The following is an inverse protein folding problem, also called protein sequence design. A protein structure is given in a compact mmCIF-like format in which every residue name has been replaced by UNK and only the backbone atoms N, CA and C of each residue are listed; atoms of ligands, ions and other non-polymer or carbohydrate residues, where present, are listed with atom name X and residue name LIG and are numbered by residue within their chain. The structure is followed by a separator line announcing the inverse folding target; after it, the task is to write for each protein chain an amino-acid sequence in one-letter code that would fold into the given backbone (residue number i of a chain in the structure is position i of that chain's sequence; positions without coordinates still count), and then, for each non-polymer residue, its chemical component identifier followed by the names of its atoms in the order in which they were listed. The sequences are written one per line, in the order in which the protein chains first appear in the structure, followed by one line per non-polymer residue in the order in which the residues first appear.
data_IF_864181953881
#
_entry.id   IF_864181953881
#
_cell.length_a   1.000
_cell.length_b   1.000
_cell.length_c   1.000
_cell.angle_alpha   90.00
_cell.angle_beta   90.00
_cell.angle_gamma   90.00
#
_symmetry.space_group_name_H-M   'P 1'
#
loop_
_entity.id
_entity.type
_entity.pdbx_description
1 polymer ?
#
# COMPACT_ATOMS: atom_id res chain seq x y z
N UNK A 1 16.68 -10.20 -3.03
CA UNK A 1 16.08 -9.32 -3.12
C UNK A 1 17.40 -7.80 -3.16
N UNK A 2 16.34 -6.76 -3.44
CA UNK A 2 16.60 -5.54 -3.48
C UNK A 2 16.78 -4.79 -2.19
N UNK A 3 15.92 -5.30 -1.17
CA UNK A 3 15.51 -5.47 0.21
C UNK A 3 15.95 -6.98 1.35
N UNK A 4 15.69 -6.75 2.25
CA UNK A 4 15.08 -8.22 2.89
C UNK A 4 14.01 -8.38 3.55
N UNK A 5 12.87 -7.69 2.37
CA UNK A 5 11.51 -7.89 3.37
C UNK A 5 11.39 -9.38 2.22
N UNK A 6 10.55 -10.17 2.57
CA UNK A 6 10.10 -11.52 2.50
C UNK A 6 8.59 -11.75 2.31
N UNK A 7 8.07 -11.19 3.46
CA UNK A 7 6.68 -10.61 3.39
C UNK A 7 5.32 -9.84 2.89
N UNK A 8 4.83 -9.82 2.66
CA UNK A 8 3.55 -8.49 2.37
C UNK A 8 2.52 -8.58 3.89
N UNK A 9 2.14 -7.22 4.08
CA UNK A 9 0.62 -7.03 4.71
C UNK A 9 -0.11 -6.33 3.53
N UNK A 10 -1.21 -6.96 3.49
CA UNK A 10 -1.91 -5.92 2.20
C UNK A 10 -3.07 -5.42 3.54
N UNK A 11 -3.76 -4.49 3.59
CA UNK A 11 -5.01 -3.93 3.67
C UNK A 11 -5.81 -3.14 3.10
N UNK A 12 -7.15 -3.61 3.19
CA UNK A 12 -8.22 -2.85 2.32
C UNK A 12 -9.13 -2.14 2.94
N UNK A 13 -10.05 -1.09 2.69
CA UNK A 13 -10.81 -0.37 3.39
C UNK A 13 -12.01 -1.10 2.65
N UNK A 14 -12.99 -1.80 3.07
CA UNK A 14 -14.29 -2.53 2.77
C UNK A 14 -15.18 -1.15 2.44
N UNK A 15 -15.26 0.44 2.85
CA UNK A 15 -16.19 0.99 2.45
C UNK A 15 -15.53 1.85 1.16
N UNK A 16 -14.54 2.37 1.21
CA UNK A 16 -14.00 3.37 0.29
C UNK A 16 -13.15 2.71 -0.81
N UNK A 17 -13.10 1.15 -1.00
CA UNK A 17 -12.30 0.21 -1.94
C UNK A 17 -10.35 0.66 -1.52
N UNK A 18 -10.10 1.94 -0.41
CA UNK A 18 -8.86 1.64 -0.26
C UNK A 18 -7.78 1.12 -0.02
N UNK A 19 -6.96 0.47 -1.02
CA UNK A 19 -6.15 -0.52 -0.47
C UNK A 19 -4.58 0.05 -0.21
N UNK A 20 -3.80 -1.18 0.52
CA UNK A 20 -2.23 -0.61 0.25
C UNK A 20 -1.63 -2.21 0.66
N UNK A 21 -0.22 -2.52 0.07
CA UNK A 21 0.65 -3.71 0.39
C UNK A 21 1.85 -2.92 0.97
N UNK A 22 2.27 -3.26 2.03
CA UNK A 22 3.24 -3.01 3.11
C UNK A 22 4.18 -4.44 2.91
N UNK A 23 5.63 -4.45 2.17
CA UNK A 23 6.67 -5.10 2.42
C UNK A 23 7.20 -5.19 3.79
N UNK A 24 7.36 -6.42 4.31
CA UNK A 24 7.33 -6.65 5.42
C UNK A 24 8.96 -7.48 5.40
N UNK A 25 9.83 -6.95 6.71
CA UNK A 25 10.85 -8.35 6.71
C UNK A 25 10.65 -9.11 7.58
N UNK A 26 9.47 -9.22 8.14
CA UNK A 26 9.13 -10.31 8.91
C UNK A 26 7.63 -10.51 9.40
N UNK A 27 7.15 -11.29 10.04
CA UNK A 27 5.12 -11.45 10.41
C UNK A 27 5.71 -10.94 11.82
N UNK A 28 6.12 -9.80 11.98
CA UNK A 28 6.19 -9.11 13.61
C UNK A 28 4.81 -8.69 13.70
N UNK A 29 4.31 -8.34 15.42
CA UNK A 29 3.46 -7.72 15.41
C UNK A 29 3.83 -6.09 15.31
N UNK A 30 5.22 -5.72 15.46
CA UNK A 30 5.67 -4.26 15.34
C UNK A 30 5.49 -3.73 13.69
N UNK A 31 5.93 -4.57 13.00
CA UNK A 31 5.72 -4.43 11.47
C UNK A 31 4.24 -4.31 11.15
N UNK A 32 3.49 -5.04 11.57
CA UNK A 32 2.00 -4.98 11.79
C UNK A 32 1.69 -3.88 12.19
N UNK A 33 1.89 -3.38 13.00
CA UNK A 33 1.20 -2.31 13.70
C UNK A 33 1.24 -0.66 13.02
N UNK A 34 2.80 -0.74 12.78
CA UNK A 34 2.97 0.22 11.92
C UNK A 34 2.60 0.29 10.80
N UNK A 35 2.76 -0.31 9.90
CA UNK A 35 1.54 -0.86 8.66
C UNK A 35 -0.06 -0.22 8.98
N UNK A 36 -0.37 -1.20 10.12
CA UNK A 36 -1.79 -0.41 10.39
C UNK A 36 -1.94 1.18 10.62
N UNK A 37 -1.10 1.57 11.59
CA UNK A 37 -1.11 2.99 12.14
C UNK A 37 -1.23 3.99 10.87
N UNK A 38 0.11 3.59 9.87
CA UNK A 38 0.10 4.28 8.81
C UNK A 38 -0.75 3.98 7.45
N UNK A 39 -1.67 3.25 7.36
CA UNK A 39 -3.34 2.81 6.70
C UNK A 39 -3.75 3.46 7.35
N UNK A 40 -4.16 3.95 8.36
CA UNK A 40 -5.39 4.33 8.79
C UNK A 40 -5.39 5.93 8.94
N UNK A 41 -3.52 6.35 9.16
CA UNK A 41 -3.32 7.46 9.00
C UNK A 41 -4.17 8.93 10.30
N UNK A 42 -4.68 7.41 11.75
CA UNK A 42 -5.44 8.30 12.35
C UNK A 42 -7.10 8.52 12.55
N UNK A 43 -7.88 7.96 11.35
CA UNK A 43 -8.66 7.75 11.20
C UNK A 43 -9.09 6.85 11.79
N UNK A 44 -11.02 6.56 12.43
CA UNK A 44 -11.68 5.86 13.37
C UNK A 44 -11.90 4.74 12.35
N UNK A 45 -11.55 3.50 13.12
CA UNK A 45 -11.63 2.65 12.25
C UNK A 45 -12.75 1.36 12.90
N UNK A 46 -13.86 1.80 12.50
CA UNK A 46 -15.80 0.63 12.65
C UNK A 46 -15.04 -0.96 13.34
N UNK A 47 -14.43 -1.70 12.19
CA UNK A 47 -13.66 -2.61 12.56
C UNK A 47 -12.70 -2.95 11.76
N UNK A 48 -12.01 -3.95 12.68
CA UNK A 48 -10.73 -4.40 11.76
C UNK A 48 -10.93 -5.97 11.64
N UNK A 49 -10.95 -6.42 10.73
CA UNK A 49 -11.11 -8.01 10.41
C UNK A 49 -10.12 -8.63 9.82
N UNK A 50 -9.52 -9.41 10.46
CA UNK A 50 -8.31 -10.57 9.91
C UNK A 50 -8.47 -12.00 10.17
N UNK A 51 -7.67 -12.61 9.45
CA UNK A 51 -7.17 -14.10 9.57
C UNK A 51 -7.51 -14.73 10.88
N UNK A 52 -7.14 -14.49 12.16
CA UNK A 52 -6.72 -14.49 13.36
C UNK A 52 -5.16 -14.74 14.04
N UNK A 53 -4.24 -14.39 13.05
CA UNK A 53 -2.99 -14.56 13.57
C UNK A 53 -2.81 -13.37 14.41
N UNK A 54 -1.35 -14.18 15.51
CA UNK A 54 -1.04 -13.19 16.41
C UNK A 54 -0.49 -12.17 16.50
N UNK A 55 0.14 -11.99 15.52
CA UNK A 55 1.23 -10.61 15.81
C UNK A 55 0.01 -9.81 14.98
N UNK A 56 -1.53 -9.90 13.68
CA UNK A 56 -2.59 -9.24 13.78
C UNK A 56 -3.47 -8.72 14.95
N UNK A 57 -3.58 -9.56 15.65
CA UNK A 57 -4.68 -9.22 16.80
C UNK A 57 -3.74 -8.52 18.01
N UNK A 58 -2.65 -9.00 17.78
CA UNK A 58 -1.72 -7.93 18.89
C UNK A 58 -1.75 -6.80 18.61
N UNK A 59 -1.09 -6.68 17.17
CA UNK A 59 -1.39 -4.90 16.86
C UNK A 59 -2.61 -4.00 16.95
N UNK A 60 -3.86 -4.88 16.54
CA UNK A 60 -4.77 -4.64 16.83
C UNK A 60 -5.06 -3.84 17.65
N UNK A 61 -4.99 -4.51 19.07
CA UNK A 61 -5.09 -4.47 20.46
C UNK A 61 -4.40 -3.16 20.80
N UNK A 62 -3.34 -3.08 20.16
CA UNK A 62 -2.28 -2.03 20.75
C UNK A 62 -2.79 -0.99 20.14
N UNK A 63 -3.40 -0.66 19.17
CA UNK A 63 -4.21 0.29 18.54
C UNK A 63 -5.24 0.17 19.37
N UNK A 64 -6.17 -0.07 19.85
CA UNK A 64 -7.53 -0.05 20.56
C UNK A 64 -8.91 -0.30 19.16
N UNK A 65 -8.26 -0.87 18.28
CA UNK A 65 -9.55 -1.09 16.85
C UNK A 65 -10.28 -2.34 17.66
N UNK A 66 -11.76 -2.24 17.61
CA UNK A 66 -12.71 -2.71 17.25
C UNK A 66 -12.26 -3.75 16.31
N UNK A 67 -12.34 -5.51 16.61
CA UNK A 67 -11.78 -6.35 16.20
C UNK A 67 -12.46 -7.83 16.00
N UNK A 68 -12.59 -8.39 14.91
CA UNK A 68 -13.04 -9.60 14.62
C UNK A 68 -12.37 -10.59 14.26
N UNK A 69 -12.31 -11.97 14.12
CA UNK A 69 -11.81 -12.63 13.20
C UNK A 69 -12.40 -13.36 12.43
N UNK A 70 -11.82 -14.01 11.83
CA UNK A 70 -12.26 -15.32 10.80
C UNK A 70 -12.49 -16.29 11.38
N UNK A 71 -13.72 -17.05 11.56
CA UNK A 71 -13.82 -18.92 12.48
C UNK A 71 -13.09 -19.07 11.48
N UNK A 72 -12.14 -20.09 12.06
CA UNK A 72 -11.63 -21.41 12.09
C UNK A 72 -12.14 -22.17 10.71
N UNK A 73 -11.92 -22.36 9.37
CA UNK A 73 -12.88 -23.09 8.23
C UNK A 73 -13.90 -22.82 7.41
N UNK A 74 -13.92 -21.56 7.60
CA UNK A 74 -14.87 -20.49 7.26
C UNK A 74 -14.78 -19.76 5.86
N UNK A 75 -14.33 -20.67 4.61
CA UNK A 75 -13.90 -19.82 3.39
C UNK A 75 -14.52 -18.85 3.50
N UNK A 76 -15.89 -18.36 3.22
CA UNK A 76 -16.42 -17.22 2.97
C UNK A 76 -15.77 -16.12 3.68
N UNK A 77 -15.66 -16.35 5.03
CA UNK A 77 -15.14 -14.84 5.47
C UNK A 77 -13.66 -14.21 5.13
N UNK A 78 -13.09 -15.18 4.29
CA UNK A 78 -11.65 -14.61 4.03
C UNK A 78 -11.61 -13.95 2.39
N UNK A 79 -13.18 -14.01 1.47
CA UNK A 79 -12.85 -14.08 0.37
C UNK A 79 -12.45 -12.46 -0.30
N UNK A 80 -13.01 -11.72 0.62
CA UNK A 80 -12.30 -9.99 0.81
C UNK A 80 -11.34 -9.95 0.33
N UNK A 81 -10.50 -10.48 1.71
CA UNK A 81 -8.75 -10.45 1.45
C UNK A 81 -7.97 -11.10 0.53
N UNK A 82 -8.48 -12.44 0.08
CA UNK A 82 -7.90 -13.20 -0.67
C UNK A 82 -7.89 -12.71 -2.13
N UNK A 83 -9.44 -12.05 -2.67
CA UNK A 83 -9.34 -11.06 -3.81
C UNK A 83 -8.69 -9.64 -3.48
N UNK A 84 -8.40 -9.27 -2.56
CA UNK A 84 -7.25 -7.99 -2.67
C UNK A 84 -5.93 -8.27 -3.18
N UNK A 85 -4.96 -9.71 -2.15
CA UNK A 85 -4.50 -10.06 -2.03
C UNK A 85 -4.09 -10.86 -4.21
N UNK A 86 -5.03 -11.57 -4.91
CA UNK A 86 -4.86 -11.85 -5.68
C UNK A 86 -4.75 -10.65 -7.13
N UNK A 87 -5.93 -9.42 -6.82
CA UNK A 87 -5.92 -8.46 -7.86
C UNK A 87 -4.66 -7.40 -7.33
N UNK A 88 -3.95 -7.35 -6.40
CA UNK A 88 -2.61 -6.85 -6.19
C UNK A 88 -1.30 -7.38 -6.81
N UNK A 89 -1.54 -9.16 -6.21
CA UNK A 89 -0.24 -9.47 -6.94
C UNK A 89 -0.64 -9.49 -8.80
N UNK A 90 -1.54 -9.55 -9.44
CA UNK A 90 -1.75 -9.32 -10.61
C UNK A 90 -1.36 -8.12 -11.02
N UNK A 91 -1.86 -6.73 -10.24
CA UNK A 91 -1.29 -5.49 -11.04
C UNK A 91 0.11 -5.59 -10.62
N UNK A 92 0.78 -6.25 -9.69
CA UNK A 92 2.43 -6.00 -9.08
C UNK A 92 3.18 -6.75 -10.63
N UNK A 93 2.35 -7.80 -10.71
CA UNK A 93 3.34 -8.40 -12.13
C UNK A 93 2.98 -7.72 -13.35
N UNK A 94 2.04 -6.77 -13.57
CA UNK A 94 1.85 -6.07 -14.81
C UNK A 94 2.70 -5.04 -14.87
N UNK A 95 2.88 -4.43 -14.00
CA UNK A 95 3.46 -3.46 -13.79
C UNK A 95 5.18 -3.71 -14.06
N UNK A 96 5.38 -4.96 -13.40
CA UNK A 96 7.15 -5.36 -13.42
C UNK A 96 7.13 -5.47 -14.96
N UNK A 97 5.62 -6.12 -15.92
CA UNK A 97 5.82 -6.86 -16.77
C UNK A 97 6.04 -5.44 -17.94
N UNK A 98 5.68 -4.32 -17.45
CA UNK A 98 5.38 -2.90 -18.36
C UNK A 98 6.67 -2.23 -18.27
N UNK A 99 7.15 -1.98 -16.86
CA UNK A 99 8.76 -1.80 -17.14
C UNK A 99 9.98 -2.43 -17.04
N UNK A 100 9.46 -3.55 -17.56
CA UNK A 100 10.93 -4.49 -17.98
C UNK A 100 11.36 -4.96 -16.83
N UNK A 101 11.03 -4.52 -15.63
CA UNK A 101 11.90 -4.85 -14.18
C UNK A 101 11.93 -6.13 -13.67
N UNK A 102 12.59 -6.89 -12.97
CA UNK A 102 12.25 -8.03 -12.61
C UNK A 102 11.91 -8.19 -11.30
N UNK A 103 11.64 -9.61 -10.93
CA UNK A 103 10.70 -9.80 -9.98
C UNK A 103 10.96 -9.22 -8.52
N UNK A 104 12.03 -9.18 -8.06
CA UNK A 104 12.94 -8.79 -7.12
C UNK A 104 12.48 -7.28 -6.76
N UNK A 105 11.91 -6.77 -7.84
CA UNK A 105 11.42 -5.45 -7.64
C UNK A 105 9.42 -5.18 -7.02
N UNK A 106 9.35 -6.40 -6.66
CA UNK A 106 8.24 -6.64 -6.32
C UNK A 106 7.78 -5.52 -5.13
N UNK A 107 8.34 -5.19 -4.31
CA UNK A 107 8.43 -4.47 -2.75
C UNK A 107 8.44 -2.94 -2.94
N UNK A 108 8.49 -2.87 -4.49
CA UNK A 108 8.66 -1.38 -5.05
C UNK A 108 6.98 -1.53 -5.68
N UNK A 109 7.00 -2.12 -6.84
CA UNK A 109 5.91 -2.56 -7.63
C UNK A 109 4.51 -2.62 -6.82
N UNK A 110 3.82 -3.21 -5.98
CA UNK A 110 3.44 -3.62 -5.00
C UNK A 110 2.50 -2.70 -4.39
N UNK A 111 3.53 -1.45 -3.74
CA UNK A 111 2.85 -0.59 -3.03
C UNK A 111 2.67 0.53 -4.33
N UNK A 112 3.79 1.02 -4.91
CA UNK A 112 2.70 1.38 -6.58
C UNK A 112 1.65 1.19 -7.65
N UNK A 113 1.72 0.17 -7.59
CA UNK A 113 0.23 -0.69 -7.91
C UNK A 113 -0.86 -0.01 -7.36
N UNK A 114 -0.68 -0.54 -5.87
CA UNK A 114 -2.13 -0.06 -4.76
C UNK A 114 -2.42 1.58 -5.14
N UNK A 115 -1.34 2.33 -5.25
CA UNK A 115 -1.79 4.15 -5.34
C UNK A 115 -1.94 4.12 -6.47
N UNK A 116 -1.81 3.64 -7.43
CA UNK A 116 -2.19 4.04 -8.89
C UNK A 116 -3.72 3.22 -8.97
N UNK A 117 -3.82 2.39 -8.37
CA UNK A 117 -5.05 1.89 -8.50
C UNK A 117 -6.49 2.32 -7.30
N UNK A 118 -5.64 2.94 -6.47
CA UNK A 118 -6.72 3.83 -5.33
C UNK A 118 -6.85 4.90 -6.09
N UNK A 119 -6.21 5.49 -6.64
CA UNK A 119 -6.47 6.99 -7.88
C UNK A 119 -7.13 6.64 -8.74
N UNK A 120 -7.57 5.69 -9.58
CA UNK A 120 -8.80 5.59 -10.92
C UNK A 120 -9.69 5.57 -10.37
N UNK A 121 -11.36 5.94 -10.90
CA UNK A 121 -12.05 6.12 -10.93
C UNK A 121 -12.81 4.77 -11.02
N UNK A 122 -14.12 4.15 -10.29
CA UNK A 122 -14.52 3.60 -10.53
C UNK A 122 -15.91 3.47 -11.52
N UNK A 123 -17.00 2.61 -10.53
CA UNK A 123 -18.46 3.37 -11.66
C UNK A 123 -19.00 3.58 -11.63
N UNK A 124 -19.00 4.52 -10.20
CA UNK A 124 -19.67 5.95 -9.36
C UNK A 124 -18.70 7.18 -9.72
N UNK A 125 -17.54 6.87 -10.99
CA UNK A 125 -16.95 7.93 -10.91
C UNK A 125 -16.17 8.77 -10.41
N UNK A 126 -15.72 8.04 -8.77
CA UNK A 126 -14.88 8.86 -7.70
C UNK A 126 -13.91 7.65 -7.53
N UNK A 127 -12.95 7.69 -7.01
CA UNK A 127 -11.39 7.36 -6.81
C UNK A 127 -11.65 6.57 -5.25
N UNK A 128 -11.32 5.58 -5.00
CA UNK A 128 -11.15 4.85 -3.66
C UNK A 128 -10.11 6.02 -2.87
N UNK A 129 -9.29 6.93 -3.31
CA UNK A 129 -8.60 8.17 -2.51
C UNK A 129 -9.72 9.02 -2.40
N UNK A 130 -10.52 9.52 -3.16
CA UNK A 130 -11.49 10.32 -3.23
C UNK A 130 -12.71 10.10 -2.17
N UNK A 131 -13.13 8.81 -2.38
CA UNK A 131 -14.07 8.28 -0.97
C UNK A 131 -13.36 8.51 0.23
N UNK A 132 -11.93 8.29 0.61
CA UNK A 132 -11.12 8.78 1.84
C UNK A 132 -11.01 9.90 1.73
N UNK A 133 -10.59 10.46 1.26
CA UNK A 133 -9.66 11.91 1.81
C UNK A 133 -10.98 12.88 0.89
N UNK A 134 -12.13 13.09 0.69
CA UNK A 134 -12.54 13.95 0.20
C UNK A 134 -12.45 14.91 -1.11
N UNK A 135 -11.03 14.51 -1.46
CA UNK A 135 -10.74 15.47 -2.83
C UNK A 135 -9.79 14.27 -3.64
N UNK A 136 -9.59 14.88 -4.75
CA UNK A 136 -9.12 13.76 -5.81
C UNK A 136 -7.30 13.89 -5.74
N UNK A 137 -7.19 12.87 -6.02
CA UNK A 137 -5.44 12.58 -5.94
C UNK A 137 -4.61 13.85 -6.71
N UNK A 138 -3.91 14.75 -6.34
CA UNK A 138 -3.61 15.62 -6.79
C UNK A 138 -2.11 15.55 -7.02
N UNK A 139 -1.30 13.96 -7.15
CA UNK A 139 0.24 13.69 -7.19
C UNK A 139 0.15 13.63 -8.80
N UNK A 140 1.50 13.26 -9.44
CA UNK A 140 1.85 12.76 -10.35
C UNK A 140 1.58 11.28 -10.60
N UNK A 141 0.72 11.10 -11.19
CA UNK A 141 0.96 9.25 -11.61
C UNK A 141 1.95 8.87 -12.91
N UNK A 142 3.19 8.50 -12.39
CA UNK A 142 3.85 8.39 -13.47
C UNK A 142 4.06 6.58 -13.50
N UNK A 143 4.25 5.85 -14.49
CA UNK A 143 4.53 4.55 -14.72
C UNK A 143 5.93 4.26 -13.94
N UNK A 144 5.46 3.01 -13.78
CA UNK A 144 6.38 2.09 -12.86
C UNK A 144 8.12 1.99 -13.52
N UNK A 145 9.00 2.36 -13.14
CA UNK A 145 10.41 2.14 -13.99
C UNK A 145 10.38 3.68 -15.20
N UNK A 146 10.03 4.16 -15.36
CA UNK A 146 10.02 5.62 -15.70
C UNK A 146 11.15 6.41 -15.10
N UNK A 147 12.10 7.09 -16.31
CA UNK A 147 13.12 7.85 -16.00
C UNK A 147 12.31 9.17 -15.80
N UNK A 148 13.10 9.86 -14.71
CA UNK A 148 12.73 11.29 -13.71
C UNK A 148 13.51 11.87 -13.74
N UNK A 149 13.65 13.22 -13.91
CA UNK A 149 14.15 13.92 -13.94
C UNK A 149 14.18 15.02 -12.57
N UNK A 150 14.76 14.96 -11.10
CA UNK A 150 14.30 15.36 -10.15
C UNK A 150 15.06 16.75 -9.97
N UNK A 151 14.64 17.90 -9.76
CA UNK A 151 15.20 18.44 -9.27
C UNK A 151 14.66 18.96 -7.23
N UNK A 152 15.24 19.02 -6.62
CA UNK A 152 15.23 18.88 -4.67
C UNK A 152 14.92 20.81 -4.89
N UNK A 153 13.81 20.29 -4.39
CA UNK A 153 13.89 22.02 -3.68
C UNK A 153 14.76 22.57 -2.50
N UNK A 154 15.28 23.57 -3.38
CA UNK A 154 16.06 24.11 -3.14
C UNK A 154 16.22 24.45 -1.10
N UNK A 155 17.09 23.85 -0.57
CA UNK A 155 17.30 25.21 0.81
C UNK A 155 17.51 26.36 0.82
N UNK A 156 16.58 27.33 1.23
CA UNK A 156 16.67 28.63 1.61
C UNK A 156 18.52 29.44 1.71
N UNK A 157 19.17 28.27 2.06
CA UNK A 157 20.62 28.74 2.34
C UNK A 157 21.36 27.97 1.64
N UNK A 158 21.40 27.43 0.66
CA UNK A 158 22.98 27.10 -0.18
C UNK A 158 22.04 27.96 -1.53
N UNK A 159 23.16 28.61 -1.66
CA UNK A 159 23.48 29.20 -3.28
C UNK A 159 24.69 28.63 -4.35
N UNK A 160 24.03 27.61 -4.03
CA UNK A 160 25.33 26.55 -5.17
C UNK A 160 24.17 26.13 -5.94
N UNK A 161 23.80 26.67 -7.30
CA UNK A 161 23.73 26.24 -8.44
C UNK A 161 24.78 24.72 -8.90
N UNK A 162 24.54 23.77 -8.67
CA UNK A 162 24.74 22.57 -8.81
C UNK A 162 24.17 22.00 -10.37
N UNK A 163 25.43 22.41 -11.29
CA UNK A 163 25.33 22.13 -12.84
C UNK A 163 25.60 20.29 -12.61
N UNK A 164 24.51 19.91 -13.15
CA UNK A 164 24.41 18.48 -13.93
C UNK A 164 24.97 18.47 -14.91
N UNK A 165 26.00 17.82 -15.27
CA UNK A 165 26.88 17.12 -15.97
C UNK A 165 26.44 15.79 -16.62
N UNK A 166 25.66 15.94 -17.49
CA UNK A 166 24.89 14.23 -18.12
C UNK A 166 26.08 14.18 -19.09
N UNK A 167 27.07 13.08 -18.62
CA UNK A 167 27.88 12.35 -19.23
C UNK A 167 26.91 10.38 -19.53
#
# INVERSE_FOLDING_TARGET
GLTDDQDALTIKDVFSDLKHCYPLVSKSAEDAYDAMQHFTEGRLVSLWYSDGSGELESAASKLCFPKDTSLPGTPQNNAIAERNNKDILQGTRTLLAQAGLPCAFWVKAAPAYCVLDNTEPREDGFSPWYHTHGEEFKGLRLPLGCAVIYFPAGTKDSGATEKWDIT
#
